data_IF_744486822509
#
_entry.id   IF_744486822509
#
_cell.length_a   1.000
_cell.length_b   1.000
_cell.length_c   1.000
_cell.angle_alpha   90.00
_cell.angle_beta   90.00
_cell.angle_gamma   90.00
#
_symmetry.space_group_name_H-M   'P 1'
#
loop_
_entity.id
_entity.type
_entity.pdbx_description
1 polymer ?
#
# COMPACT_ATOMS: atom_id res chain seq x y z
N UNK A 1 3.34 9.41 6.21
CA UNK A 1 4.80 8.47 6.90
C UNK A 1 4.93 7.41 5.73
N UNK A 2 3.91 6.76 4.58
CA UNK A 2 4.78 6.11 4.33
C UNK A 2 5.14 6.61 2.58
N UNK A 3 4.86 7.76 2.25
CA UNK A 3 5.33 8.32 0.86
C UNK A 3 7.02 8.74 2.00
N UNK A 4 7.29 9.51 2.87
CA UNK A 4 8.29 10.44 3.38
C UNK A 4 9.46 9.03 3.78
N UNK A 5 9.00 7.92 4.16
CA UNK A 5 9.38 6.47 4.22
C UNK A 5 10.09 6.11 2.79
N UNK A 6 8.73 5.83 1.71
CA UNK A 6 10.05 5.39 0.33
C UNK A 6 10.92 6.10 0.20
N UNK A 7 10.37 7.85 -0.05
CA UNK A 7 11.85 8.61 -0.33
C UNK A 7 13.19 8.72 0.20
N UNK A 8 13.06 8.23 1.43
CA UNK A 8 14.02 8.13 2.40
C UNK A 8 14.74 6.60 2.20
N UNK A 9 13.81 5.94 1.69
CA UNK A 9 14.87 4.86 1.09
C UNK A 9 15.53 4.88 -0.35
N UNK A 10 14.62 5.13 -1.04
CA UNK A 10 14.92 5.88 -2.59
C UNK A 10 16.60 6.34 -2.27
N UNK A 11 17.97 5.81 -3.44
CA UNK A 11 18.86 6.43 -3.87
C UNK A 11 18.20 7.99 -3.99
N UNK A 12 19.39 9.46 -4.65
CA UNK A 12 19.51 10.45 -4.79
C UNK A 12 18.21 10.63 -6.18
N UNK A 13 18.74 9.97 -6.99
CA UNK A 13 18.50 9.74 -8.39
C UNK A 13 17.53 9.16 -8.95
N UNK A 14 16.98 8.30 -7.33
CA UNK A 14 15.48 6.89 -8.36
C UNK A 14 14.67 7.44 -7.30
N UNK A 15 14.60 8.45 -6.73
CA UNK A 15 13.32 8.92 -5.82
C UNK A 15 12.04 9.28 -6.89
N UNK A 16 12.17 10.17 -7.81
CA UNK A 16 11.35 9.71 -8.64
C UNK A 16 10.42 8.21 -9.16
N UNK A 17 11.44 7.78 -9.46
CA UNK A 17 11.17 6.30 -9.68
C UNK A 17 10.26 5.33 -8.37
N UNK A 18 11.04 5.64 -7.48
CA UNK A 18 10.06 5.15 -6.24
C UNK A 18 8.86 5.59 -5.67
N UNK A 19 9.06 7.04 -6.19
CA UNK A 19 7.50 7.73 -5.91
C UNK A 19 6.15 7.35 -7.08
N UNK A 20 6.61 7.48 -8.15
CA UNK A 20 5.73 7.08 -9.05
C UNK A 20 5.28 5.62 -8.96
N UNK A 21 6.15 4.68 -8.64
CA UNK A 21 5.92 2.83 -8.29
C UNK A 21 4.82 2.92 -7.41
N UNK A 22 5.00 3.93 -5.99
CA UNK A 22 3.95 3.91 -5.04
C UNK A 22 2.77 4.15 -5.42
N UNK A 23 2.86 5.30 -6.13
CA UNK A 23 1.65 6.54 -6.51
C UNK A 23 0.60 5.50 -7.80
N UNK A 24 1.37 4.36 -8.96
CA UNK A 24 0.69 3.96 -9.12
C UNK A 24 -0.08 2.40 -8.44
N UNK A 25 0.64 1.79 -7.50
CA UNK A 25 0.30 1.27 -6.65
C UNK A 25 -1.07 1.66 -5.83
N UNK A 26 -0.73 2.99 -5.08
CA UNK A 26 -1.93 3.74 -4.36
C UNK A 26 -3.49 3.66 -5.62
N UNK A 27 -3.40 4.14 -6.66
CA UNK A 27 -4.02 4.83 -7.48
C UNK A 27 -5.06 3.23 -8.04
N UNK A 28 -4.06 2.31 -8.42
CA UNK A 28 -4.57 0.72 -8.56
C UNK A 28 -5.20 0.42 -7.43
N UNK A 29 -5.00 0.57 -5.98
CA UNK A 29 -5.75 0.47 -4.74
C UNK A 29 -6.89 1.22 -4.77
N UNK A 30 -7.14 2.17 -5.14
CA UNK A 30 -8.18 2.85 -4.73
C UNK A 30 -9.27 2.45 -6.05
N UNK A 31 -8.73 2.67 -7.35
CA UNK A 31 -9.07 2.17 -8.57
C UNK A 31 -9.99 0.72 -8.64
N UNK A 32 -8.90 0.11 -8.17
CA UNK A 32 -9.34 -0.61 -8.40
C UNK A 32 -10.17 -2.02 -6.90
N UNK A 33 -10.24 -1.37 -6.00
CA UNK A 33 -10.32 -1.08 -4.94
C UNK A 33 -12.04 -1.06 -4.71
N UNK A 34 -12.30 -0.10 -5.52
CA UNK A 34 -13.45 -0.30 -5.88
C UNK A 34 -14.43 -0.55 -6.68
N UNK A 35 -13.59 -1.15 -7.76
CA UNK A 35 -14.46 -1.85 -8.61
C UNK A 35 -14.58 -3.26 -8.24
N UNK A 36 -13.89 -3.45 -7.69
CA UNK A 36 -13.71 -5.15 -6.51
C UNK A 36 -14.97 -4.93 -6.00
N UNK A 37 -14.68 -3.99 -4.92
CA UNK A 37 -16.08 -4.14 -4.06
C UNK A 37 -17.37 -3.93 -4.51
N UNK A 38 -17.73 -2.90 -5.73
CA UNK A 38 -19.08 -3.29 -6.47
C UNK A 38 -19.18 -4.07 -7.06
N UNK A 39 -18.17 -5.22 -7.65
CA UNK A 39 -18.37 -6.51 -7.58
C UNK A 39 -18.66 -7.59 -6.53
N UNK A 40 -18.57 -7.03 -5.64
CA UNK A 40 -18.61 -8.13 -4.48
C UNK A 40 -19.77 -7.49 -3.75
N UNK A 41 -20.54 -6.38 -3.86
CA UNK A 41 -20.99 -6.25 -3.06
C UNK A 41 -22.73 -6.55 -3.00
N UNK A 42 -22.90 -7.84 -4.11
CA UNK A 42 -24.38 -8.55 -4.00
C UNK A 42 -23.98 -10.16 -3.44
N UNK A 43 -22.60 -9.72 -3.23
CA UNK A 43 -22.51 -11.20 -2.74
C UNK A 43 -22.12 -11.00 -0.64
N UNK A 44 -21.73 -10.32 -0.42
CA UNK A 44 -20.84 -10.03 0.46
C UNK A 44 -21.56 -8.86 1.60
N UNK A 45 -22.75 -8.00 1.10
CA UNK A 45 -23.09 -6.88 1.76
C UNK A 45 -22.11 -5.90 2.24
N UNK A 46 -22.66 -4.90 2.44
CA UNK A 46 -21.60 -3.58 2.98
C UNK A 46 -20.55 -4.04 4.10
N UNK A 47 -21.22 -5.37 5.06
CA UNK A 47 -20.25 -5.34 6.30
C UNK A 47 -19.32 -6.29 5.71
N UNK A 48 -19.36 -7.44 4.86
CA UNK A 48 -18.66 -7.89 4.59
C UNK A 48 -17.38 -7.32 3.74
N UNK A 49 -18.08 -6.61 2.88
CA UNK A 49 -17.01 -5.44 2.27
C UNK A 49 -16.03 -4.40 3.30
N UNK A 50 -16.51 -4.15 4.24
CA UNK A 50 -15.95 -3.27 5.68
C UNK A 50 -14.91 -3.92 5.94
N UNK A 51 -15.53 -5.41 6.36
CA UNK A 51 -14.98 -6.47 7.10
C UNK A 51 -13.47 -6.91 6.06
N UNK A 52 -13.23 -7.37 4.92
CA UNK A 52 -12.60 -7.10 3.40
C UNK A 52 -11.61 -5.74 4.05
N UNK A 53 -11.98 -4.80 3.79
CA UNK A 53 -11.02 -3.37 3.97
C UNK A 53 -10.33 -3.42 4.92
N UNK A 54 -10.90 -3.80 5.86
CA UNK A 54 -9.77 -4.32 7.29
C UNK A 54 -8.85 -5.05 7.22
N UNK A 55 -8.90 -6.45 7.34
CA UNK A 55 -8.39 -7.43 6.64
C UNK A 55 -7.28 -6.63 5.29
N UNK A 56 -7.51 -6.05 4.73
CA UNK A 56 -6.33 -5.73 3.59
C UNK A 56 -5.46 -4.52 3.93
N UNK A 57 -6.24 -3.84 4.74
CA UNK A 57 -5.50 -2.44 6.05
C UNK A 57 -4.45 -2.99 6.52
N UNK A 58 -4.97 -4.10 7.75
CA UNK A 58 -4.21 -4.98 8.72
C UNK A 58 -2.94 -6.07 8.10
N UNK A 59 -3.21 -6.43 6.66
CA UNK A 59 -2.08 -7.02 6.46
C UNK A 59 -1.22 -6.05 5.66
N UNK A 60 -1.62 -4.85 5.16
CA UNK A 60 -0.74 -3.93 4.85
C UNK A 60 0.16 -3.21 5.28
N UNK A 61 -0.51 -3.23 6.99
CA UNK A 61 0.50 -2.68 7.79
C UNK A 61 1.22 -3.93 8.23
N UNK A 62 0.70 -5.13 8.55
CA UNK A 62 1.94 -6.32 8.87
C UNK A 62 3.03 -6.18 7.98
N UNK A 63 2.52 -5.85 6.71
CA UNK A 63 3.72 -6.40 5.70
C UNK A 63 4.98 -4.89 5.64
N UNK A 64 3.77 -3.68 5.69
CA UNK A 64 5.21 -2.68 5.65
C UNK A 64 5.72 -2.60 7.69
N UNK A 65 5.27 -3.33 8.31
CA UNK A 65 6.39 -3.54 9.57
C UNK A 65 7.52 -4.26 9.37
N UNK A 66 7.40 -5.74 8.30
CA UNK A 66 8.36 -6.38 8.09
C UNK A 66 9.59 -6.00 7.32
N UNK A 67 9.26 -4.79 6.10
CA UNK A 67 10.22 -4.09 5.52
C UNK A 67 10.73 -2.97 6.49
N UNK A 68 10.22 -2.32 7.18
CA UNK A 68 10.69 -1.27 8.31
C UNK A 68 11.76 -1.78 8.97
N UNK A 69 12.09 -2.76 9.54
CA UNK A 69 13.17 -3.44 9.55
C UNK A 69 14.77 -3.35 9.56
N UNK A 70 14.56 -3.44 8.30
CA UNK A 70 16.11 -3.18 7.61
C UNK A 70 16.79 -1.95 7.64
N UNK A 71 17.69 -1.82 8.08
CA UNK A 71 18.55 -0.06 8.83
C UNK A 71 18.66 0.27 7.52
N UNK A 72 18.80 1.49 7.38
CA UNK A 72 18.78 2.84 6.56
C UNK A 72 20.92 2.62 6.36
N UNK A 73 21.55 2.44 7.01
CA UNK A 73 22.80 1.91 7.36
C UNK A 73 23.64 0.81 6.48
N UNK A 74 22.59 -0.48 6.03
CA UNK A 74 23.19 -0.82 5.35
C UNK A 74 22.84 -0.96 3.49
N UNK A 75 22.63 0.26 3.51
CA UNK A 75 22.68 0.55 2.11
C UNK A 75 22.91 1.89 1.55
N UNK A 76 23.98 2.66 2.19
CA UNK A 76 25.26 3.38 1.77
C UNK A 76 26.57 2.54 1.43
#
# INVERSE_FOLDING_TARGET
ALLAWAADRAGPGERGKAMGTFYTAWELGIGGGSILAGLLLPYAGFGGLFGLAGVVALAGGALATRGAAEPLAARR
#
